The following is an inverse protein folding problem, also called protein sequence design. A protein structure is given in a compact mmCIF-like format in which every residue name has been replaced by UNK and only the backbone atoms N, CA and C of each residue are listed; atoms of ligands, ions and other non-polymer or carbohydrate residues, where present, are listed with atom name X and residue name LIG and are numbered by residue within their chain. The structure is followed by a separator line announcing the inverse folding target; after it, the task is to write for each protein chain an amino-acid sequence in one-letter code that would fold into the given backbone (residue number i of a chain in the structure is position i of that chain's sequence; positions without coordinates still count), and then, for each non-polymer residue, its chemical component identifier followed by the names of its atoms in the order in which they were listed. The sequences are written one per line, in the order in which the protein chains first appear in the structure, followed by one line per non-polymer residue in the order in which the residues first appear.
data_IF_183827627533
#
_entry.id   IF_183827627533
#
_cell.length_a   1.000
_cell.length_b   1.000
_cell.length_c   1.000
_cell.angle_alpha   90.00
_cell.angle_beta   90.00
_cell.angle_gamma   90.00
#
_symmetry.space_group_name_H-M   'P 1'
#
loop_
_entity.id
_entity.type
_entity.pdbx_description
1 polymer ?
#
# COMPACT_ATOMS: atom_id res chain seq x y z
N UNK A 1 -3.00 20.52 -38.71
CA UNK A 1 -3.61 19.27 -38.85
C UNK A 1 -3.17 19.18 -37.36
N UNK A 2 -4.34 18.68 -36.09
CA UNK A 2 -3.88 18.42 -34.88
C UNK A 2 -4.03 16.47 -34.83
N UNK A 3 -2.65 16.12 -34.83
CA UNK A 3 -2.12 14.69 -34.75
C UNK A 3 -3.39 13.88 -34.25
N UNK A 4 -3.63 12.76 -35.08
CA UNK A 4 -4.93 12.22 -34.83
C UNK A 4 -4.17 10.72 -33.37
N UNK A 5 -5.21 11.11 -32.38
CA UNK A 5 -5.21 10.46 -31.40
C UNK A 5 -5.15 9.10 -31.37
N UNK A 6 -4.19 7.95 -31.66
CA UNK A 6 -3.60 6.77 -31.78
C UNK A 6 -4.17 6.03 -30.00
N UNK A 7 -3.90 6.52 -29.16
CA UNK A 7 -4.34 6.20 -27.66
C UNK A 7 -5.29 5.09 -27.85
N UNK A 8 -5.06 3.65 -27.49
CA UNK A 8 -5.58 2.45 -27.17
C UNK A 8 -6.72 3.32 -26.52
N UNK A 9 -7.96 2.50 -26.95
CA UNK A 9 -9.30 3.02 -26.72
C UNK A 9 -9.70 2.15 -25.34
N UNK A 10 -9.84 2.48 -24.38
CA UNK A 10 -9.98 1.78 -23.25
C UNK A 10 -11.60 1.99 -22.62
N UNK A 11 -12.44 1.03 -21.98
CA UNK A 11 -13.11 1.51 -21.35
C UNK A 11 -13.04 2.11 -20.01
N UNK A 12 -14.18 3.05 -19.50
CA UNK A 12 -13.36 3.98 -18.52
C UNK A 12 -14.78 3.94 -17.94
N UNK A 13 -15.40 3.65 -16.64
CA UNK A 13 -16.07 4.58 -15.71
C UNK A 13 -16.53 5.73 -16.22
N UNK A 14 -17.79 6.47 -16.01
CA UNK A 14 -17.77 7.75 -15.90
C UNK A 14 -16.98 8.08 -14.74
N UNK A 15 -16.48 9.36 -14.91
CA UNK A 15 -15.97 10.11 -14.38
C UNK A 15 -16.89 11.08 -12.95
N UNK A 16 -16.03 10.69 -11.69
CA UNK A 16 -16.09 11.13 -10.51
C UNK A 16 -17.07 12.57 -10.68
N UNK A 17 -17.77 12.76 -9.87
CA UNK A 17 -18.88 13.72 -9.71
C UNK A 17 -18.87 14.67 -8.78
N UNK A 18 -17.76 15.13 -8.61
CA UNK A 18 -17.22 15.90 -7.45
C UNK A 18 -15.75 16.63 -7.39
N UNK A 19 -16.02 17.15 -6.26
CA UNK A 19 -14.69 17.77 -6.16
C UNK A 19 -14.16 17.13 -4.85
N UNK A 20 -12.96 16.73 -5.05
CA UNK A 20 -12.21 15.91 -3.70
C UNK A 20 -10.84 16.93 -3.14
N UNK A 21 -11.49 17.83 -1.75
CA UNK A 21 -10.29 18.63 -1.03
C UNK A 21 -9.68 17.90 -0.35
N UNK A 22 -8.39 17.53 -0.87
CA UNK A 22 -6.87 16.40 -0.31
C UNK A 22 -6.12 18.07 0.13
N UNK A 23 -6.25 17.42 1.89
CA UNK A 23 -4.98 18.21 2.48
C UNK A 23 -3.18 17.75 2.12
N UNK A 24 -2.60 18.46 1.91
CA UNK A 24 -1.11 18.61 1.90
C UNK A 24 -1.00 17.78 3.36
N UNK A 25 0.34 16.73 3.03
CA UNK A 25 1.26 16.04 4.58
C UNK A 25 2.50 17.20 4.08
N UNK A 26 3.13 17.05 5.05
CA UNK A 26 4.48 17.59 5.38
C UNK A 26 5.44 16.73 4.89
N UNK A 27 5.87 16.47 3.60
CA UNK A 27 6.62 14.93 3.63
C UNK A 27 8.45 15.57 3.69
N UNK A 28 9.13 14.58 4.10
CA UNK A 28 10.57 14.43 3.84
C UNK A 28 11.44 14.69 2.47
N UNK A 29 12.31 15.07 2.41
CA UNK A 29 12.97 15.06 0.39
C UNK A 29 12.81 13.73 0.17
N UNK A 30 12.74 12.54 0.66
CA UNK A 30 12.77 11.48 0.19
C UNK A 30 10.91 10.97 0.02
N UNK A 31 10.27 10.81 0.94
CA UNK A 31 8.94 10.81 0.86
C UNK A 31 8.43 11.59 -0.74
N UNK A 32 8.86 13.01 -1.01
CA UNK A 32 8.59 14.19 -1.94
C UNK A 32 9.17 13.64 -2.73
N UNK A 33 10.12 13.11 -3.22
CA UNK A 33 10.80 12.22 -4.55
C UNK A 33 9.91 11.62 -4.67
N UNK A 34 9.41 10.01 -3.62
CA UNK A 34 8.27 9.63 -4.40
C UNK A 34 7.40 9.56 -4.32
N UNK A 35 6.59 10.72 -3.90
CA UNK A 35 5.33 11.37 -4.09
C UNK A 35 5.41 11.70 -5.86
N UNK A 36 6.64 12.63 -5.69
CA UNK A 36 6.51 12.96 -7.71
C UNK A 36 6.91 11.72 -8.43
N UNK A 37 7.34 11.26 -8.12
CA UNK A 37 7.35 9.79 -8.55
C UNK A 37 6.33 8.92 -9.55
N UNK A 38 5.18 8.64 -8.58
CA UNK A 38 4.24 8.30 -8.63
C UNK A 38 3.61 9.28 -9.00
N UNK A 39 2.98 10.52 -8.77
CA UNK A 39 2.19 11.38 -9.58
C UNK A 39 2.52 11.65 -11.11
N UNK A 40 3.98 11.11 -11.72
CA UNK A 40 4.20 11.48 -12.45
C UNK A 40 3.87 10.64 -13.79
N UNK A 41 3.66 11.33 -14.85
CA UNK A 41 3.02 10.12 -15.84
C UNK A 41 3.46 8.91 -16.61
N UNK A 42 4.56 9.24 -16.80
CA UNK A 42 5.21 7.84 -17.30
C UNK A 42 5.55 6.89 -16.23
N UNK A 43 5.47 7.06 -14.96
CA UNK A 43 5.37 6.08 -14.22
C UNK A 43 4.51 5.18 -13.61
N UNK A 44 4.66 3.85 -13.63
CA UNK A 44 3.50 2.63 -13.60
C UNK A 44 3.80 1.70 -12.73
N UNK A 45 5.03 1.17 -11.77
CA UNK A 45 4.63 0.55 -11.05
C UNK A 45 6.35 0.93 -10.05
N UNK A 46 5.86 1.16 -8.93
CA UNK A 46 6.85 1.76 -8.14
C UNK A 46 6.98 0.32 -6.42
N UNK A 47 7.98 0.20 -5.91
CA UNK A 47 8.01 -0.87 -5.01
C UNK A 47 9.13 0.22 -3.72
N UNK A 48 8.24 0.16 -2.61
CA UNK A 48 8.56 1.47 -1.72
C UNK A 48 8.79 0.36 -0.47
N UNK A 49 10.43 0.10 0.12
CA UNK A 49 11.07 -0.77 1.16
C UNK A 49 10.75 0.35 2.48
N UNK A 50 10.40 0.02 3.34
CA UNK A 50 10.79 1.11 4.65
C UNK A 50 9.93 0.30 5.99
N UNK A 51 10.64 1.10 7.01
CA UNK A 51 10.46 0.52 8.16
C UNK A 51 8.83 0.85 8.92
N UNK A 52 8.60 0.69 9.99
CA UNK A 52 6.86 0.90 10.22
C UNK A 52 7.16 2.28 10.59
N UNK A 53 6.02 3.57 10.42
CA UNK A 53 6.23 4.81 10.20
C UNK A 53 6.69 5.90 9.34
N UNK A 54 7.29 5.08 8.50
CA UNK A 54 8.41 6.02 7.54
C UNK A 54 7.57 6.82 6.32
N UNK A 55 5.92 6.29 6.58
CA UNK A 55 4.75 7.29 5.74
C UNK A 55 4.45 6.60 4.21
N UNK A 56 5.37 5.52 4.39
CA UNK A 56 5.18 4.57 2.94
C UNK A 56 3.26 4.26 2.27
N UNK A 57 2.88 4.00 3.57
CA UNK A 57 1.30 3.56 3.43
C UNK A 57 0.55 5.34 2.84
N UNK A 58 0.88 6.31 3.62
CA UNK A 58 0.00 7.56 3.89
C UNK A 58 0.41 8.37 2.79
N UNK A 59 2.14 8.25 1.69
CA UNK A 59 2.13 8.70 0.75
C UNK A 59 1.70 7.86 -0.54
N UNK A 60 1.32 6.69 -0.83
CA UNK A 60 1.17 5.85 -0.98
C UNK A 60 -0.83 6.08 -1.08
N UNK A 61 -1.44 6.14 -0.58
CA UNK A 61 -2.84 6.79 -0.31
C UNK A 61 -2.71 8.25 -0.84
N UNK A 62 -2.20 8.93 -0.02
CA UNK A 62 -2.51 10.03 -0.75
C UNK A 62 -2.41 10.37 -2.48
N UNK A 63 -1.46 9.87 -2.98
CA UNK A 63 -0.60 9.74 -4.50
C UNK A 63 -1.97 8.93 -5.02
N UNK A 64 -2.55 7.96 -4.60
CA UNK A 64 -4.05 7.43 -5.18
C UNK A 64 -5.42 8.21 -5.21
N UNK A 65 -5.70 8.60 -4.11
CA UNK A 65 -6.85 10.05 -3.84
C UNK A 65 -6.36 11.09 -4.24
N UNK A 66 -4.94 11.82 -4.30
CA UNK A 66 -4.76 12.62 -5.56
C UNK A 66 -5.41 12.73 -7.17
N UNK A 67 -5.04 11.29 -7.44
CA UNK A 67 -4.85 10.95 -9.24
C UNK A 67 -7.12 10.92 -9.13
N UNK A 68 -7.24 9.84 -8.52
CA UNK A 68 -8.86 10.01 -8.47
C UNK A 68 -9.49 11.51 -8.23
N UNK A 69 -8.96 12.15 -7.49
CA UNK A 69 -9.34 14.20 -7.61
C UNK A 69 -9.19 14.52 -8.92
N UNK A 70 -8.05 14.02 -9.57
CA UNK A 70 -7.76 14.67 -11.11
C UNK A 70 -8.21 14.18 -11.73
N UNK A 71 -9.23 13.37 -11.61
CA UNK A 71 -9.94 12.24 -12.82
C UNK A 71 -8.85 11.89 -14.23
N UNK A 72 -7.53 11.18 -13.34
CA UNK A 72 -6.51 10.41 -13.91
C UNK A 72 -6.46 8.97 -13.95
N UNK A 73 -6.94 8.49 -12.66
CA UNK A 73 -7.26 7.22 -12.78
C UNK A 73 -9.00 7.10 -12.07
N UNK A 74 -9.59 6.13 -12.47
CA UNK A 74 -11.21 6.07 -12.17
C UNK A 74 -11.73 5.56 -10.91
N UNK A 75 -10.76 4.27 -10.21
CA UNK A 75 -10.77 3.64 -9.26
C UNK A 75 -9.10 3.56 -8.47
N UNK A 76 -9.68 3.20 -7.30
CA UNK A 76 -8.39 2.66 -6.01
C UNK A 76 -8.65 1.80 -5.61
N UNK A 77 -7.98 0.70 -5.79
CA UNK A 77 -7.62 -0.99 -5.35
C UNK A 77 -6.78 -0.88 -4.54
N UNK A 78 -7.25 -0.80 -3.18
CA UNK A 78 -6.32 -1.83 -1.64
C UNK A 78 -6.39 -3.08 -1.33
N UNK A 79 -4.63 -3.81 -2.23
CA UNK A 79 -4.89 -4.94 -1.49
C UNK A 79 -3.57 -5.40 -0.88
N UNK A 80 -4.30 -6.29 0.27
CA UNK A 80 -3.36 -6.66 1.60
C UNK A 80 -3.52 -8.40 1.33
N UNK A 81 -2.43 -8.91 2.28
CA UNK A 81 -2.74 -10.66 2.05
C UNK A 81 -3.25 -10.37 3.75
N UNK A 82 -3.84 -11.65 3.42
CA UNK A 82 -5.08 -12.11 4.53
C UNK A 82 -4.44 -13.22 5.43
N UNK A 83 -3.11 -13.69 5.25
CA UNK A 83 -2.77 -14.54 6.21
C UNK A 83 -2.87 -14.49 7.26
N UNK A 84 -2.28 -13.04 8.35
CA UNK A 84 -2.60 -12.71 9.29
C UNK A 84 -4.31 -13.23 10.21
N UNK A 85 -5.06 -13.97 9.45
CA UNK A 85 -6.08 -14.14 9.57
C UNK A 85 -6.31 -15.68 10.34
N UNK A 86 -5.13 -16.49 9.22
CA UNK A 86 -5.48 -17.91 9.10
C UNK A 86 -4.73 -18.88 9.51
N UNK A 87 -4.71 -18.76 11.00
CA UNK A 87 -4.27 -19.57 12.06
C UNK A 87 -6.21 -20.50 12.47
N UNK A 88 -6.72 -19.23 11.63
CA UNK A 88 -8.53 -20.33 11.26
C UNK A 88 -8.72 -21.04 10.26
N UNK A 89 -7.23 -21.16 9.33
CA UNK A 89 -7.40 -22.34 7.98
C UNK A 89 -7.73 -23.91 8.29
N UNK A 90 -8.89 -24.20 8.91
CA UNK A 90 -9.66 -25.24 8.29
C UNK A 90 -10.80 -24.91 8.78
N UNK A 91 -11.68 -24.30 7.19
CA UNK A 91 -13.19 -24.70 7.18
C UNK A 91 -13.77 -23.75 6.50
N UNK A 92 -14.42 -24.15 5.65
CA UNK A 92 -15.61 -23.16 4.77
C UNK A 92 -15.75 -22.23 5.07
N UNK A 93 -16.36 -21.42 3.93
CA UNK A 93 -16.69 -19.75 3.85
C UNK A 93 -18.09 -19.55 3.41
N UNK A 94 -18.75 -18.86 4.11
CA UNK A 94 -19.50 -18.32 3.86
C UNK A 94 -19.70 -16.98 3.35
N UNK A 95 -19.77 -16.04 1.97
CA UNK A 95 -19.54 -14.61 1.37
C UNK A 95 -19.78 -13.63 2.65
N UNK A 96 -20.76 -13.46 3.78
CA UNK A 96 -20.56 -12.46 4.68
C UNK A 96 -19.24 -12.70 6.01
N UNK A 97 -18.93 -13.65 6.08
CA UNK A 97 -17.85 -13.89 7.03
C UNK A 97 -16.24 -13.80 6.70
N UNK A 98 -16.27 -13.21 5.60
CA UNK A 98 -14.72 -12.75 4.39
C UNK A 98 -14.89 -11.40 4.74
N UNK A 99 -16.19 -10.38 4.04
CA UNK A 99 -16.39 -9.14 4.75
C UNK A 99 -16.17 -8.68 6.01
N UNK A 100 -16.41 -8.93 7.04
CA UNK A 100 -16.03 -8.86 9.12
C UNK A 100 -14.80 -9.29 8.98
N UNK A 101 -14.39 -9.88 8.49
CA UNK A 101 -12.96 -10.43 8.56
C UNK A 101 -11.70 -9.71 7.81
N UNK A 102 -12.52 -8.62 6.82
CA UNK A 102 -11.36 -7.57 5.89
C UNK A 102 -11.52 -6.38 6.72
N UNK A 103 -13.09 -6.35 7.68
CA UNK A 103 -13.24 -4.38 7.91
C UNK A 103 -12.18 -3.98 8.69
N UNK A 104 -11.28 -4.88 9.52
CA UNK A 104 -10.23 -4.09 9.92
C UNK A 104 -9.21 -2.97 9.26
N UNK A 105 -8.76 -4.42 8.23
CA UNK A 105 -8.04 -3.63 7.08
C UNK A 105 -8.36 -2.70 6.30
N UNK A 106 -10.05 -2.29 6.23
CA UNK A 106 -10.81 -0.77 5.35
C UNK A 106 -10.13 0.10 6.42
N UNK A 107 -10.57 -0.04 7.71
CA UNK A 107 -10.60 0.87 8.53
C UNK A 107 -8.92 1.33 8.76
N UNK A 108 -7.98 0.66 8.94
CA UNK A 108 -6.72 1.18 8.62
C UNK A 108 -6.31 1.88 7.05
N UNK A 109 -7.08 2.01 6.28
CA UNK A 109 -7.39 3.03 5.23
C UNK A 109 -8.04 4.27 5.43
N UNK A 110 -8.92 3.91 6.43
CA UNK A 110 -10.31 4.87 6.37
C UNK A 110 -9.34 6.20 7.21
N UNK A 111 -8.88 5.30 8.15
CA UNK A 111 -8.51 6.42 8.81
C UNK A 111 -7.29 6.87 8.45
N UNK A 112 -6.30 6.39 7.54
CA UNK A 112 -5.72 7.41 6.65
C UNK A 112 -5.98 8.26 5.90
N UNK A 113 -7.20 8.10 5.18
CA UNK A 113 -7.82 8.70 4.16
C UNK A 113 -8.83 9.88 5.05
N UNK A 114 -8.63 9.99 6.13
CA UNK A 114 -10.02 11.04 6.96
C UNK A 114 -8.60 11.67 7.39
N UNK A 115 -7.33 11.91 7.44
CA UNK A 115 -6.28 12.56 7.98
C UNK A 115 -6.04 13.67 6.56
N UNK A 116 -6.08 12.81 5.19
CA UNK A 116 -6.15 13.74 3.99
C UNK A 116 -7.05 14.30 3.24
N UNK A 117 -8.61 13.81 4.01
CA UNK A 117 -9.48 14.61 3.15
C UNK A 117 -10.94 14.54 4.24
N UNK A 118 -12.24 15.45 3.43
CA UNK A 118 -13.32 15.32 4.78
C UNK A 118 -13.98 13.48 4.90
N UNK A 119 -14.35 13.72 6.09
CA UNK A 119 -15.29 12.13 5.80
C UNK A 119 -16.23 12.53 5.35
N UNK A 120 -16.95 13.29 4.62
CA UNK A 120 -18.33 13.73 3.67
C UNK A 120 -17.24 12.56 2.06
N UNK A 121 -15.84 13.35 1.87
CA UNK A 121 -15.88 12.96 0.55
C UNK A 121 -15.00 11.71 0.58
N UNK A 122 -14.80 10.94 1.60
CA UNK A 122 -14.39 9.60 1.80
C UNK A 122 -15.62 8.51 1.50
N UNK A 123 -16.51 9.10 2.49
CA UNK A 123 -18.02 8.73 2.26
C UNK A 123 -18.46 8.51 1.07
N UNK A 124 -18.40 10.05 -0.07
CA UNK A 124 -18.72 9.75 -1.49
C UNK A 124 -18.43 9.16 -2.27
N UNK A 125 -16.74 8.57 -2.30
CA UNK A 125 -15.64 7.64 -2.77
C UNK A 125 -16.18 6.26 -2.39
N UNK A 126 -16.84 6.01 -0.93
CA UNK A 126 -17.04 4.56 -0.49
C UNK A 126 -18.60 4.15 -1.45
N UNK A 127 -19.11 5.19 -1.07
CA UNK A 127 -20.46 4.60 -1.80
C UNK A 127 -20.31 5.16 -3.61
N UNK A 128 -19.81 5.77 -3.88
CA UNK A 128 -19.83 5.57 -5.41
C UNK A 128 -18.65 4.42 -6.22
N UNK A 129 -18.23 3.58 -4.49
CA UNK A 129 -17.51 2.92 -5.28
C UNK A 129 -15.99 2.68 -6.01
N UNK A 130 -15.66 4.12 -5.85
CA UNK A 130 -14.38 4.29 -6.37
C UNK A 130 -13.09 3.97 -5.57
N UNK A 131 -13.44 3.08 -3.84
CA UNK A 131 -12.08 2.57 -3.39
C UNK A 131 -12.86 1.10 -2.98
N UNK A 132 -11.88 0.21 -3.89
CA UNK A 132 -12.26 -1.12 -3.85
C UNK A 132 -11.14 -1.68 -2.67
N UNK A 133 -11.60 -2.57 -1.78
CA UNK A 133 -10.69 -3.28 -1.16
C UNK A 133 -10.72 -4.53 -1.30
N UNK A 134 -9.28 -5.45 -1.53
CA UNK A 134 -9.46 -6.67 -2.37
C UNK A 134 -8.53 -7.64 -1.84
N UNK A 135 -9.39 -8.68 -1.36
CA UNK A 135 -7.87 -9.55 -1.16
C UNK A 135 -7.06 -10.42 -1.92
N UNK A 136 -6.40 -10.75 -1.86
CA UNK A 136 -5.66 -11.39 -3.20
C UNK A 136 -6.27 -12.63 -3.60
N UNK A 137 -7.01 -13.40 -2.91
CA UNK A 137 -7.51 -14.24 -3.94
C UNK A 137 -8.08 -14.26 -4.83
N UNK A 138 -9.18 -12.74 -4.56
CA UNK A 138 -9.99 -12.59 -5.60
C UNK A 138 -9.27 -11.68 -6.83
N UNK A 139 -8.03 -11.66 -6.97
CA UNK A 139 -7.67 -11.08 -7.69
C UNK A 139 -7.47 -11.33 -9.35
N UNK A 140 -7.79 -12.76 -9.11
CA UNK A 140 -7.89 -14.33 -10.24
C UNK A 140 -8.40 -13.67 -11.71
N UNK A 141 -8.16 -13.35 -12.46
CA UNK A 141 -8.71 -12.80 -13.77
C UNK A 141 -9.33 -11.75 -14.01
N UNK A 142 -8.61 -10.90 -13.31
CA UNK A 142 -9.04 -9.36 -12.99
C UNK A 142 -8.27 -8.24 -14.39
N UNK A 143 -8.66 -7.36 -14.64
CA UNK A 143 -7.88 -6.58 -15.29
C UNK A 143 -7.81 -5.21 -15.01
N UNK A 144 -6.56 -4.47 -14.51
CA UNK A 144 -6.65 -3.56 -13.77
C UNK A 144 -6.26 -2.36 -14.78
N UNK A 145 -6.84 -1.64 -15.58
CA UNK A 145 -6.73 -0.99 -16.70
C UNK A 145 -7.73 0.38 -15.81
N UNK A 146 -7.02 1.33 -16.00
CA UNK A 146 -7.31 2.89 -15.43
C UNK A 146 -7.54 2.87 -13.91
N UNK A 147 -6.42 1.87 -13.19
CA UNK A 147 -6.45 1.84 -11.65
C UNK A 147 -5.62 2.57 -10.95
N UNK A 148 -5.79 3.12 -9.65
CA UNK A 148 -4.53 3.11 -8.96
C UNK A 148 -4.61 1.81 -7.94
N UNK A 149 -3.57 1.18 -8.33
CA UNK A 149 -3.54 0.07 -7.19
C UNK A 149 -2.03 -0.20 -5.72
N UNK A 150 -2.85 0.11 -4.80
CA UNK A 150 -1.95 -0.43 -3.41
C UNK A 150 -1.76 -1.54 -3.05
N UNK A 151 -0.84 -2.03 -3.11
CA UNK A 151 -0.36 -3.51 -2.31
C UNK A 151 0.07 -3.08 -1.04
N UNK A 152 -0.31 -3.25 0.11
CA UNK A 152 0.15 -3.20 1.19
C UNK A 152 0.75 -4.44 2.00
N UNK A 153 1.88 -4.27 2.59
CA UNK A 153 2.31 -5.59 3.30
C UNK A 153 3.02 -6.42 2.74
N UNK A 154 3.79 -5.63 1.41
CA UNK A 154 4.50 -6.03 0.24
C UNK A 154 5.26 -7.21 0.56
N UNK A 155 6.00 -7.71 1.92
CA UNK A 155 6.71 -8.47 2.29
C UNK A 155 5.96 -9.75 2.59
N UNK A 156 4.54 -9.41 2.91
CA UNK A 156 3.50 -10.80 3.06
C UNK A 156 3.10 -11.66 1.84
N UNK A 157 3.61 -11.20 0.72
CA UNK A 157 3.52 -11.76 -0.86
C UNK A 157 4.45 -12.82 -0.98
N UNK A 158 4.50 -14.01 -1.34
CA UNK A 158 4.95 -15.06 -2.13
C UNK A 158 5.46 -14.73 -3.26
N UNK A 159 6.46 -15.31 -3.70
CA UNK A 159 6.91 -15.29 -5.53
C UNK A 159 5.84 -15.44 -6.07
N UNK A 160 5.26 -16.40 -5.94
CA UNK A 160 3.90 -17.27 -7.12
C UNK A 160 2.64 -15.95 -6.77
N UNK A 161 2.61 -14.80 -5.87
CA UNK A 161 1.47 -14.22 -5.53
C UNK A 161 2.15 -12.59 -6.01
N UNK A 162 3.31 -12.15 -6.26
CA UNK A 162 3.86 -11.60 -7.06
C UNK A 162 3.61 -11.53 -8.49
N UNK A 163 3.69 -12.63 -9.15
CA UNK A 163 3.59 -13.35 -10.14
C UNK A 163 2.38 -12.73 -10.91
N UNK A 164 1.28 -13.50 -9.62
CA UNK A 164 -0.28 -12.95 -10.21
C UNK A 164 -0.55 -11.38 -10.39
N UNK A 165 0.24 -11.10 -9.03
CA UNK A 165 -0.11 -9.43 -9.07
C UNK A 165 0.03 -8.53 -10.51
N UNK A 166 1.37 -9.11 -10.71
CA UNK A 166 2.29 -8.28 -12.09
C UNK A 166 1.18 -8.17 -13.11
N UNK A 167 0.76 -9.64 -13.04
CA UNK A 167 -0.02 -10.00 -14.54
C UNK A 167 -1.11 -9.59 -14.69
N UNK A 168 -1.57 -8.52 -14.23
CA UNK A 168 -2.86 -8.37 -13.84
C UNK A 168 -2.88 -6.37 -13.81
N UNK A 169 -1.52 -6.26 -13.74
CA UNK A 169 -1.32 -4.56 -14.52
C UNK A 169 -1.97 -4.44 -15.80
N UNK A 170 -2.30 -3.43 -16.21
CA UNK A 170 -3.06 -3.37 -17.54
C UNK A 170 -2.71 -1.65 -17.58
N UNK A 171 -2.90 -1.16 -19.17
CA UNK A 171 -2.73 0.50 -19.50
C UNK A 171 -3.59 1.38 -18.67
N UNK A 172 -2.54 2.52 -18.24
CA UNK A 172 -2.86 3.69 -17.95
C UNK A 172 -3.46 3.38 -16.04
N UNK A 173 -2.77 2.42 -15.19
CA UNK A 173 -2.44 2.22 -14.56
C UNK A 173 -1.18 2.48 -13.44
N UNK A 174 -1.92 2.51 -12.03
CA UNK A 174 -0.24 2.38 -11.58
C UNK A 174 -0.61 1.47 -10.22
N UNK A 175 0.51 0.89 -9.84
CA UNK A 175 0.68 -0.08 -9.15
C UNK A 175 1.97 -0.28 -8.31
N UNK A 176 1.57 -0.26 -6.61
CA UNK A 176 2.37 0.70 -5.79
C UNK A 176 2.48 -0.40 -4.96
N UNK A 177 3.73 -0.88 -4.45
CA UNK A 177 3.89 -1.89 -3.41
C UNK A 177 4.24 -1.14 -2.17
N UNK A 178 4.07 -1.46 -0.97
CA UNK A 178 4.08 -0.72 -0.08
C UNK A 178 4.70 -2.14 1.25
N UNK A 179 6.01 -2.20 1.65
CA UNK A 179 6.37 -2.87 2.55
C UNK A 179 7.41 -2.91 3.37
N UNK A 180 7.45 -3.97 4.11
CA UNK A 180 9.20 -3.83 5.09
C UNK A 180 9.59 -5.06 4.89
N UNK A 181 11.19 -5.08 4.02
CA UNK A 181 11.71 -6.60 3.95
C UNK A 181 12.22 -7.18 4.87
N UNK A 182 12.42 -6.04 6.19
CA UNK A 182 12.52 -6.89 7.76
C UNK A 182 11.52 -7.19 8.51
N UNK A 183 10.58 -7.14 8.01
CA UNK A 183 8.85 -7.61 9.25
C UNK A 183 7.77 -8.58 7.91
N UNK A 184 8.08 -9.31 8.59
CA UNK A 184 7.30 -10.22 7.66
C UNK A 184 6.79 -11.47 8.53
N UNK A 185 5.21 -11.85 7.91
CA UNK A 185 4.63 -13.15 8.50
C UNK A 185 4.77 -14.28 8.08
N UNK A 186 5.19 -14.47 6.90
CA UNK A 186 5.18 -15.60 6.15
C UNK A 186 6.63 -16.62 7.03
N UNK A 187 6.14 -18.14 6.85
CA UNK A 187 7.03 -18.74 7.45
C UNK A 187 8.09 -18.68 6.61
N UNK A 188 9.52 -19.13 6.56
CA UNK A 188 11.15 -18.47 6.08
C UNK A 188 11.05 -19.37 4.91
N UNK A 189 10.56 -20.34 4.43
CA UNK A 189 10.67 -20.89 2.92
C UNK A 189 9.62 -20.22 2.43
N UNK A 190 9.16 -19.14 2.83
CA UNK A 190 8.82 -18.50 1.32
C UNK A 190 9.22 -16.58 2.11
N UNK A 191 9.24 -16.79 2.45
CA UNK A 191 10.00 -15.07 2.56
C UNK A 191 10.79 -14.28 1.43
N UNK A 192 11.04 -13.38 1.75
CA UNK A 192 12.17 -12.72 0.65
C UNK A 192 11.59 -12.22 -0.79
N UNK A 193 10.12 -12.48 -0.90
CA UNK A 193 9.91 -12.45 -2.28
C UNK A 193 10.21 -10.85 -2.48
N UNK A 194 9.27 -9.72 -1.57
CA UNK A 194 9.73 -8.37 -1.57
C UNK A 194 10.72 -8.18 -1.60
N UNK A 195 12.22 -8.69 -1.36
CA UNK A 195 13.51 -8.00 -1.61
C UNK A 195 14.13 -8.48 -2.46
N UNK A 196 13.35 -9.68 -3.35
CA UNK A 196 13.55 -10.22 -4.64
C UNK A 196 13.61 -9.31 -5.54
N UNK A 197 12.22 -8.58 -5.48
CA UNK A 197 11.31 -7.51 -6.18
C UNK A 197 12.26 -6.38 -6.29
N UNK A 198 12.40 -5.42 -5.21
CA UNK A 198 13.45 -4.41 -5.24
C UNK A 198 14.65 -4.29 -5.97
N UNK A 199 15.20 -5.85 -5.54
CA UNK A 199 16.40 -6.43 -6.42
C UNK A 199 16.29 -6.36 -8.23
N UNK A 200 15.59 -6.97 -8.20
CA UNK A 200 15.12 -7.55 -9.96
C UNK A 200 14.95 -6.16 -10.39
N UNK A 201 14.54 -4.72 -9.72
CA UNK A 201 13.67 -3.82 -11.05
C UNK A 201 14.58 -2.51 -10.14
N UNK A 202 15.50 -2.73 -10.02
CA UNK A 202 16.80 -1.57 -9.24
C UNK A 202 17.90 -1.39 -10.73
N UNK A 203 17.14 -1.48 -11.61
CA UNK A 203 17.90 -0.86 -12.56
C UNK A 203 17.52 0.39 -13.79
N UNK A 204 18.31 0.65 -14.87
CA UNK A 204 18.12 1.64 -15.72
C UNK A 204 16.66 0.97 -16.38
N UNK A 205 17.18 -0.30 -16.90
CA UNK A 205 16.20 -0.65 -18.17
C UNK A 205 14.77 -0.71 -17.29
N UNK A 206 14.36 -0.79 -15.96
CA UNK A 206 13.09 -1.02 -15.69
C UNK A 206 12.62 0.55 -15.22
N UNK A 207 13.84 1.70 -15.04
CA UNK A 207 13.43 3.10 -15.04
C UNK A 207 12.66 3.92 -15.98
N UNK A 208 13.44 3.21 -17.43
CA UNK A 208 13.17 3.49 -18.63
C UNK A 208 11.65 2.73 -19.05
N UNK A 209 11.22 1.84 -18.56
CA UNK A 209 9.91 1.14 -18.49
C UNK A 209 8.99 1.96 -17.39
N UNK A 210 9.09 2.76 -16.65
CA UNK A 210 8.75 3.62 -15.70
C UNK A 210 8.37 2.36 -14.27
N UNK A 211 9.45 1.81 -14.04
CA UNK A 211 9.40 0.71 -12.96
C UNK A 211 10.38 1.32 -11.66
N UNK A 212 10.22 1.65 -10.80
CA UNK A 212 10.82 2.57 -9.83
C UNK A 212 10.90 1.39 -8.54
N UNK A 213 12.55 1.94 -7.69
CA UNK A 213 12.42 0.94 -6.04
C UNK A 213 12.80 2.10 -5.03
N UNK A 214 12.17 2.28 -4.61
CA UNK A 214 12.78 3.02 -3.47
C UNK A 214 12.89 2.71 -1.52
N UNK A 215 13.87 3.00 -0.90
CA UNK A 215 13.76 2.66 -0.05
C UNK A 215 13.80 4.22 1.11
N UNK A 216 12.87 4.15 2.07
CA UNK A 216 13.03 4.84 2.96
C UNK A 216 13.42 4.27 4.39
N UNK A 217 14.05 5.05 5.26
CA UNK A 217 15.02 4.81 6.44
C UNK A 217 14.45 5.74 7.57
N UNK A 218 15.39 5.40 8.57
CA UNK A 218 14.61 5.81 10.14
C UNK A 218 14.52 7.67 10.00
N UNK A 219 15.39 8.20 8.86
CA UNK A 219 15.12 9.76 9.09
C UNK A 219 13.92 9.93 8.21
N UNK A 220 13.23 9.00 7.62
CA UNK A 220 11.81 9.13 7.06
C UNK A 220 10.42 8.69 8.31
N UNK A 221 10.94 8.58 9.56
CA UNK A 221 10.38 8.34 10.99
C UNK A 221 9.50 9.84 11.00
N UNK A 222 8.41 10.17 11.17
CA UNK A 222 8.15 10.96 12.06
C UNK A 222 6.91 10.43 12.64
N UNK A 223 7.41 10.30 14.01
CA UNK A 223 7.57 9.98 14.95
C UNK A 223 7.13 11.27 16.21
N UNK A 224 6.18 11.22 17.44
CA UNK A 224 6.19 12.11 18.63
C UNK A 224 7.46 11.61 19.19
N UNK A 225 8.08 12.38 20.07
CA UNK A 225 9.06 12.55 21.11
C UNK A 225 8.72 11.22 21.91
N UNK A 226 7.89 11.20 22.54
CA UNK A 226 7.52 9.77 23.37
C UNK A 226 7.32 8.61 23.10
N UNK A 227 6.59 8.40 21.56
CA UNK A 227 7.30 7.38 20.29
C UNK A 227 8.67 6.53 20.34
N UNK A 228 9.76 7.70 19.89
CA UNK A 228 10.65 7.44 19.82
C UNK A 228 11.44 7.12 21.23
N UNK A 229 11.30 7.77 22.23
CA UNK A 229 12.08 7.58 23.42
C UNK A 229 11.20 5.60 23.45
N UNK A 230 10.02 5.38 23.82
CA UNK A 230 9.95 4.53 23.72
C UNK A 230 10.60 3.44 22.99
N UNK A 231 10.86 3.10 21.66
CA UNK A 231 10.95 2.41 20.66
C UNK A 231 12.69 2.04 20.70
N UNK A 232 13.41 3.64 21.49
CA UNK A 232 14.72 3.18 21.55
C UNK A 232 15.00 2.84 23.55
N UNK A 233 13.94 3.06 23.99
CA UNK A 233 14.21 1.93 24.97
C UNK A 233 14.15 0.25 24.88
N UNK A 234 13.13 -0.10 24.06
CA UNK A 234 13.08 -1.27 23.64
C UNK A 234 13.91 -2.00 23.03
N UNK A 235 14.93 -0.98 22.30
CA UNK A 235 15.87 -1.79 21.52
C UNK A 235 17.24 -1.65 22.74
N UNK A 236 17.22 -1.32 23.78
CA UNK A 236 18.20 -1.64 24.85
C UNK A 236 18.30 -2.54 24.79
N UNK A 237 19.33 -3.45 24.81
CA UNK A 237 19.66 -5.05 25.00
C UNK A 237 18.95 -5.40 26.40
N UNK A 238 18.03 -6.34 26.58
CA UNK A 238 17.49 -6.77 27.67
C UNK A 238 18.13 -6.41 29.25
N UNK A 239 17.29 -5.93 29.81
CA UNK A 239 17.46 -5.37 31.17
C UNK A 239 17.89 -6.99 31.63
N UNK A 240 18.99 -7.93 32.19
CA UNK A 240 18.99 -9.13 32.43
C UNK A 240 18.17 -9.71 33.77
N UNK A 241 16.72 -10.52 33.07
CA UNK A 241 15.93 -10.67 33.76
C UNK A 241 15.98 -11.50 34.86
N UNK A 242 17.51 -12.06 35.53
CA UNK A 242 17.63 -12.88 36.61
C UNK A 242 17.38 -12.22 37.97
N UNK A 243 16.78 -10.73 37.95
CA UNK A 243 16.47 -10.35 39.42
C UNK A 243 15.54 -9.85 39.79
N UNK A 244 14.45 -10.35 38.66
CA UNK A 244 12.79 -10.34 38.47
C UNK A 244 12.02 -11.34 39.36
N UNK A 245 11.86 -11.18 40.80
CA UNK A 245 10.94 -11.89 41.62
C UNK A 245 9.87 -11.57 41.93
N UNK A 246 8.90 -11.87 41.32
CA UNK A 246 7.57 -11.16 41.60
C UNK A 246 7.55 -11.33 42.84
N UNK A 247 7.02 -10.49 43.79
CA UNK A 247 6.51 -10.16 45.17
C UNK A 247 5.43 -11.62 44.96
N UNK A 248 5.50 -12.35 46.06
CA UNK A 248 4.38 -13.21 46.46
C UNK A 248 3.04 -12.12 46.82
N UNK A 249 1.80 -12.36 46.43
CA UNK A 249 0.51 -11.65 47.24
C UNK A 249 0.84 -11.60 48.97
N UNK A 250 0.57 -11.11 49.34
CA UNK A 250 0.42 -11.08 51.19
C UNK A 250 -0.91 -11.94 51.43
#
# INVERSE_FOLDING_TARGET
MAKQDKSPKIHQRDKFKGELKLRPLNWTENQQKIVDTILDKQSKIVFINGPAGSGKSSLATYCGLKLLSDKTLSDYLYIRNVLEVSDSAAMGYIKGDIDAKFDPYCQIFKEKSEELMSNADLDKLMHDNRVHFVPINYVRGSNWAVKFIHVEEAANFTQGEYKLLLTRYASFSKLIFCGDTQQTDLPEKKRGAFARMLELFNNDESREKGIYTFNLDKCDIKRSDITSFLIDKLNEPDINHKDYRPSQPK
#
